data_IF_079405978317
#
_entry.id   IF_079405978317
#
_cell.length_a   1.000
_cell.length_b   1.000
_cell.length_c   1.000
_cell.angle_alpha   90.00
_cell.angle_beta   90.00
_cell.angle_gamma   90.00
#
_symmetry.space_group_name_H-M   'P 1'
#
loop_
_entity.id
_entity.type
_entity.pdbx_description
1 polymer ?
#
# COMPACT_ATOMS: atom_id res chain seq x y z
N UNK A 1 -27.18 -18.68 -12.53
CA UNK A 1 -27.49 -17.23 -12.00
C UNK A 1 -26.74 -16.42 -10.50
N UNK A 2 -25.58 -16.34 -10.52
CA UNK A 2 -24.66 -16.09 -9.63
C UNK A 2 -24.61 -15.04 -9.45
N UNK A 3 -25.18 -14.31 -8.30
CA UNK A 3 -25.58 -13.19 -7.28
C UNK A 3 -23.76 -12.09 -8.06
N UNK A 4 -24.58 -10.54 -8.37
CA UNK A 4 -23.90 -9.31 -8.56
C UNK A 4 -23.64 -8.70 -6.94
N UNK A 5 -22.06 -8.82 -7.11
CA UNK A 5 -21.64 -8.34 -5.61
C UNK A 5 -21.26 -6.85 -6.29
N UNK A 6 -21.97 -5.80 -5.71
CA UNK A 6 -21.52 -4.37 -5.39
C UNK A 6 -21.15 -3.38 -6.35
N UNK A 7 -21.95 -2.58 -7.05
CA UNK A 7 -21.61 -1.90 -7.94
C UNK A 7 -21.16 -0.37 -6.67
N UNK A 8 -20.13 -0.10 -7.26
CA UNK A 8 -19.25 1.34 -7.16
C UNK A 8 -18.31 1.77 -7.95
N UNK A 9 -18.62 1.35 -9.39
CA UNK A 9 -17.74 2.52 -10.21
C UNK A 9 -18.61 2.78 -11.20
N UNK A 10 -19.71 3.97 -11.15
CA UNK A 10 -20.49 4.38 -12.26
C UNK A 10 -20.16 5.24 -13.26
N UNK A 11 -19.03 4.70 -13.69
CA UNK A 11 -17.86 5.74 -14.76
C UNK A 11 -16.85 4.57 -14.71
N UNK A 12 -17.22 4.67 -16.25
CA UNK A 12 -16.38 3.56 -17.09
C UNK A 12 -14.88 3.91 -17.00
N UNK A 13 -14.01 4.64 -15.55
CA UNK A 13 -12.85 4.72 -15.60
C UNK A 13 -12.39 4.18 -15.24
N UNK A 14 -10.93 3.26 -15.56
CA UNK A 14 -9.90 2.98 -15.36
C UNK A 14 -10.18 2.00 -13.83
N UNK A 15 -9.84 1.49 -12.95
CA UNK A 15 -9.63 1.17 -11.61
C UNK A 15 -8.30 1.19 -11.15
N UNK A 16 -7.43 2.86 -11.38
CA UNK A 16 -6.44 2.98 -11.50
C UNK A 16 -6.01 4.55 -10.74
N UNK A 17 -5.15 4.66 -10.17
CA UNK A 17 -4.95 6.06 -9.22
C UNK A 17 -3.74 6.03 -9.04
N UNK A 18 -3.06 6.79 -8.06
CA UNK A 18 -2.36 7.04 -7.29
C UNK A 18 -1.72 6.40 -6.11
N UNK A 19 -1.92 5.11 -5.56
CA UNK A 19 -1.67 4.64 -4.88
C UNK A 19 -0.26 5.48 -3.75
N UNK A 20 -0.96 5.69 -2.28
CA UNK A 20 0.49 6.23 -1.33
C UNK A 20 1.05 5.75 -0.40
N UNK A 21 2.34 5.30 -0.75
CA UNK A 21 3.27 4.47 -0.38
C UNK A 21 3.76 5.18 0.94
N UNK A 22 3.67 5.80 1.48
CA UNK A 22 4.11 6.66 2.69
C UNK A 22 4.11 8.16 2.50
N UNK A 23 4.30 8.83 3.84
CA UNK A 23 4.09 10.42 3.60
C UNK A 23 5.31 10.61 4.80
N UNK A 24 5.71 11.88 4.59
CA UNK A 24 6.33 12.31 5.88
C UNK A 24 5.87 13.02 6.70
N UNK A 25 6.73 13.11 7.43
CA UNK A 25 6.36 13.38 9.01
C UNK A 25 6.11 15.52 8.67
N UNK A 26 5.30 16.05 9.36
CA UNK A 26 4.94 17.49 9.23
C UNK A 26 4.25 17.28 7.59
N UNK A 27 4.05 17.00 6.72
CA UNK A 27 3.59 16.72 5.16
C UNK A 27 2.32 17.57 5.13
N UNK A 28 2.29 17.86 4.14
CA UNK A 28 0.65 18.80 3.93
C UNK A 28 -0.41 16.90 3.20
N UNK A 29 0.36 16.66 3.05
CA UNK A 29 -0.58 15.39 2.74
C UNK A 29 -0.83 14.44 3.89
N UNK A 30 0.19 14.28 5.20
CA UNK A 30 -0.17 13.84 6.16
C UNK A 30 -1.14 14.61 7.10
N UNK A 31 -0.96 16.18 6.98
CA UNK A 31 -2.36 17.10 7.50
C UNK A 31 -3.37 17.24 6.73
N UNK A 32 -3.61 16.63 5.25
CA UNK A 32 -4.58 16.42 4.65
C UNK A 32 -5.53 14.90 4.90
N UNK A 33 -4.60 14.26 6.27
CA UNK A 33 -5.27 13.46 6.62
C UNK A 33 -5.16 12.04 5.43
N UNK A 34 -4.28 12.52 4.72
CA UNK A 34 -3.93 10.91 3.84
C UNK A 34 -3.68 9.90 4.91
N UNK A 35 -4.20 8.34 4.18
CA UNK A 35 -3.49 7.55 4.75
C UNK A 35 -2.40 6.71 4.01
N UNK A 36 -1.32 6.17 4.37
CA UNK A 36 -0.80 5.84 3.38
C UNK A 36 -1.09 4.15 3.08
N UNK A 37 -0.48 3.43 2.01
CA UNK A 37 -1.22 2.47 1.76
C UNK A 37 -2.64 2.05 1.43
N UNK A 38 -3.24 2.65 2.11
CA UNK A 38 -4.98 2.33 1.96
C UNK A 38 -5.53 3.31 0.81
N UNK A 39 -4.98 4.70 1.18
CA UNK A 39 -5.11 5.77 -0.20
C UNK A 39 -4.99 5.49 -1.64
N UNK A 40 -5.64 5.60 -2.53
CA UNK A 40 -5.73 6.09 -3.97
C UNK A 40 -5.95 7.00 -4.57
N UNK A 41 -5.36 7.67 -4.18
CA UNK A 41 -5.69 9.47 -5.46
C UNK A 41 -5.97 9.26 -6.68
N UNK A 42 -7.58 9.23 -6.87
CA UNK A 42 -8.13 9.07 -8.00
C UNK A 42 -8.33 10.33 -8.84
N UNK A 43 -8.49 11.37 -8.26
CA UNK A 43 -8.56 13.29 -9.17
C UNK A 43 -7.66 14.03 -8.12
N UNK A 44 -7.45 15.14 -8.52
CA UNK A 44 -6.90 16.40 -8.25
C UNK A 44 -7.95 17.10 -8.82
N UNK A 45 -8.74 18.54 -8.06
CA UNK A 45 -9.98 19.20 -8.23
C UNK A 45 -10.84 18.61 -9.22
N UNK A 46 -11.01 18.73 -10.33
CA UNK A 46 -11.73 18.62 -11.92
C UNK A 46 -10.78 17.44 -12.68
N UNK A 47 -9.87 16.96 -12.41
CA UNK A 47 -8.61 16.35 -13.06
C UNK A 47 -9.19 14.77 -13.19
N UNK A 48 -9.11 13.83 -13.77
CA UNK A 48 -8.80 12.86 -13.18
C UNK A 48 -7.51 12.26 -13.86
N UNK A 49 -6.83 11.36 -12.29
CA UNK A 49 -5.90 10.91 -12.96
C UNK A 49 -5.51 9.43 -13.08
N UNK A 50 -6.35 9.19 -14.63
CA UNK A 50 -6.34 7.80 -15.26
C UNK A 50 -5.01 7.07 -15.68
N UNK A 51 -4.49 8.12 -15.70
CA UNK A 51 -2.86 7.34 -16.40
C UNK A 51 -1.55 7.69 -15.59
N UNK A 52 -0.63 7.07 -15.78
CA UNK A 52 0.80 7.63 -15.46
C UNK A 52 1.38 8.47 -16.12
N UNK A 53 1.84 9.36 -15.14
CA UNK A 53 2.57 10.76 -15.92
C UNK A 53 2.81 11.52 -15.24
N UNK A 54 3.43 12.68 -15.34
CA UNK A 54 3.54 14.49 -15.03
C UNK A 54 2.21 15.05 -14.56
N UNK A 55 1.38 14.74 -14.73
CA UNK A 55 0.08 15.21 -14.50
C UNK A 55 -0.16 15.71 -13.37
N UNK A 56 -0.16 14.62 -12.64
CA UNK A 56 -0.75 14.69 -11.13
C UNK A 56 0.69 15.98 -10.77
N UNK A 57 2.31 15.51 -10.68
CA UNK A 57 2.94 17.01 -10.85
C UNK A 57 2.60 18.19 -10.60
N UNK A 58 2.63 18.33 -12.48
CA UNK A 58 2.31 19.48 -12.78
C UNK A 58 1.17 20.41 -12.19
N UNK A 59 -0.26 19.71 -11.98
CA UNK A 59 -1.42 20.06 -10.95
C UNK A 59 -1.29 20.76 -9.89
N UNK A 60 -0.18 19.76 -9.51
CA UNK A 60 0.05 19.85 -7.67
C UNK A 60 1.05 21.49 -8.04
N UNK A 61 1.46 21.62 -9.04
CA UNK A 61 3.22 22.86 -9.03
C UNK A 61 1.86 24.27 -9.59
N UNK A 62 0.82 23.68 -10.83
CA UNK A 62 -0.05 25.09 -10.43
C UNK A 62 -1.12 25.22 -9.27
N UNK A 63 -1.41 24.62 -8.53
CA UNK A 63 -1.78 24.68 -7.56
C UNK A 63 -1.12 25.09 -6.12
N UNK A 64 0.13 25.40 -6.03
CA UNK A 64 0.95 25.52 -5.30
C UNK A 64 0.72 26.71 -4.23
N UNK A 65 0.80 26.25 -3.12
CA UNK A 65 0.51 27.21 -1.85
C UNK A 65 -1.26 27.59 -1.67
N UNK A 66 -2.29 26.57 -2.68
CA UNK A 66 -3.35 27.14 -2.85
C UNK A 66 -4.41 25.82 -2.39
N UNK A 67 -5.10 25.62 -1.61
CA UNK A 67 -5.99 24.50 -1.12
C UNK A 67 -6.78 23.75 -2.57
N UNK A 68 -5.88 22.62 -2.41
CA UNK A 68 -6.74 21.47 -4.00
C UNK A 68 -7.43 20.65 -3.58
N UNK A 69 -8.71 19.92 -3.83
CA UNK A 69 -9.13 19.07 -3.93
C UNK A 69 -8.84 17.98 -4.11
N UNK A 70 -8.68 16.81 -3.47
CA UNK A 70 -8.40 15.21 -3.63
C UNK A 70 -9.49 14.45 -3.65
N UNK A 71 -9.87 13.76 -5.12
CA UNK A 71 -10.73 12.30 -4.43
C UNK A 71 -9.61 11.24 -4.29
N UNK A 72 -9.99 11.20 -3.20
CA UNK A 72 -9.17 9.65 -2.19
C UNK A 72 -9.93 8.36 -2.33
N UNK A 73 -9.65 7.48 -2.77
CA UNK A 73 -9.93 5.93 -2.78
C UNK A 73 -9.51 5.53 -1.55
N UNK A 74 -9.75 5.02 -0.48
CA UNK A 74 -8.97 4.05 1.02
C UNK A 74 -9.85 3.03 0.68
N UNK A 75 -8.76 1.98 0.52
CA UNK A 75 -9.04 0.46 0.60
C UNK A 75 -9.57 -0.24 1.81
N UNK A 76 -9.06 0.54 2.69
CA UNK A 76 -9.72 -0.28 4.31
C UNK A 76 -11.42 0.17 4.67
N UNK A 77 -11.64 1.22 3.63
CA UNK A 77 -13.11 1.17 3.92
C UNK A 77 -14.14 1.13 3.04
N UNK A 78 -13.45 0.55 1.19
CA UNK A 78 -13.95 1.10 0.54
C UNK A 78 -14.55 1.68 0.35
N UNK A 79 -14.21 3.10 0.33
CA UNK A 79 -15.36 4.34 0.05
C UNK A 79 -14.08 5.67 -0.54
N UNK A 80 -15.07 6.02 -1.27
CA UNK A 80 -14.37 7.63 -1.76
C UNK A 80 -14.52 8.66 -0.90
N UNK A 81 -12.95 9.41 -0.24
CA UNK A 81 -13.63 10.66 0.64
C UNK A 81 -12.65 12.24 -0.88
N UNK A 82 -13.46 12.96 -0.04
CA UNK A 82 -13.13 14.40 -0.81
C UNK A 82 -12.25 14.79 0.35
N UNK A 83 -10.65 14.98 0.14
CA UNK A 83 -9.58 15.60 1.37
C UNK A 83 -8.98 16.92 0.25
N UNK A 84 -8.73 17.91 1.44
CA UNK A 84 -8.27 19.42 0.87
C UNK A 84 -7.05 19.00 1.38
N UNK A 85 -6.13 19.44 0.15
CA UNK A 85 -4.61 19.59 0.48
C UNK A 85 -4.04 20.82 0.04
N UNK A 86 -3.00 21.51 0.78
CA UNK A 86 -2.07 22.38 0.26
C UNK A 86 -0.78 22.16 0.02
N UNK A 87 -0.41 22.00 -1.57
CA UNK A 87 0.80 21.78 -1.60
C UNK A 87 1.34 23.25 -1.07
N UNK A 88 2.64 22.67 -0.78
CA UNK A 88 3.80 23.73 -0.20
C UNK A 88 5.38 23.17 -0.60
N UNK A 89 5.84 24.31 -0.54
CA UNK A 89 7.16 23.70 -0.65
C UNK A 89 8.20 24.54 0.27
N UNK A 90 7.53 25.34 1.50
CA UNK A 90 8.04 25.61 2.73
C UNK A 90 8.09 24.82 3.79
N UNK A 91 7.89 23.70 3.81
CA UNK A 91 7.71 22.75 4.86
C UNK A 91 8.58 21.68 5.36
N UNK A 92 9.55 22.11 4.60
CA UNK A 92 11.12 21.74 4.93
C UNK A 92 11.52 20.51 4.38
N UNK A 93 10.44 20.01 4.15
CA UNK A 93 10.83 18.16 3.15
C UNK A 93 10.51 17.70 1.77
N UNK A 94 10.47 17.08 1.01
CA UNK A 94 10.96 16.42 -0.33
C UNK A 94 9.39 16.58 -1.03
N UNK A 95 10.02 17.73 -1.91
CA UNK A 95 8.02 17.47 -2.67
C UNK A 95 7.54 18.09 -1.86
N UNK A 96 6.13 18.62 -3.33
CA UNK A 96 5.27 19.64 -2.62
C UNK A 96 4.22 19.09 -1.77
N UNK A 97 3.53 17.51 -1.96
CA UNK A 97 2.57 16.85 -1.04
C UNK A 97 3.74 16.31 0.27
N UNK A 98 4.99 15.94 0.11
CA UNK A 98 5.73 15.01 0.91
C UNK A 98 5.17 13.34 1.01
N UNK A 99 4.23 13.26 -0.15
CA UNK A 99 3.92 11.66 -0.36
C UNK A 99 4.92 11.54 -1.06
N UNK A 100 5.07 9.94 -1.04
CA UNK A 100 5.41 9.43 -1.78
C UNK A 100 4.42 8.43 -2.53
N UNK A 101 4.44 8.50 -4.14
CA UNK A 101 2.69 7.58 -5.08
C UNK A 101 3.20 7.16 -6.08
N UNK A 102 2.91 5.74 -6.16
CA UNK A 102 2.89 5.25 -7.43
C UNK A 102 1.46 4.96 -8.19
N UNK A 103 1.60 5.17 -9.36
CA UNK A 103 0.31 4.67 -10.25
C UNK A 103 -0.12 3.43 -10.12
N UNK A 104 -1.07 2.91 -9.82
CA UNK A 104 -1.34 1.53 -9.72
C UNK A 104 -2.67 1.49 -9.97
N UNK A 105 -3.43 0.03 -10.46
CA UNK A 105 -4.58 -0.43 -10.43
C UNK A 105 -5.30 -0.60 -9.11
N UNK A 106 -5.98 -0.04 -8.36
CA UNK A 106 -6.45 -0.65 -7.21
C UNK A 106 -7.51 -1.82 -7.02
N UNK A 107 -8.12 -2.28 -8.53
CA UNK A 107 -8.68 -3.83 -8.65
C UNK A 107 -7.23 -4.87 -8.27
N UNK A 108 -8.26 -5.33 -7.06
CA UNK A 108 -7.50 -6.20 -6.79
C UNK A 108 -6.71 -6.51 -5.34
N UNK A 109 -5.92 -4.85 -5.24
CA UNK A 109 -4.81 -4.32 -4.35
C UNK A 109 -5.55 -5.04 -2.91
N UNK A 110 -6.41 -5.19 -2.70
CA UNK A 110 -7.12 -5.44 -1.24
C UNK A 110 -6.83 -7.22 -1.80
N UNK A 111 -6.70 -7.72 -2.48
CA UNK A 111 -6.59 -9.52 -2.64
C UNK A 111 -4.68 -9.92 -2.27
N UNK A 112 -4.18 -8.96 -1.92
CA UNK A 112 -3.26 -9.17 -2.49
C UNK A 112 -1.86 -8.93 -0.56
N UNK A 113 -2.90 -9.28 0.65
CA UNK A 113 -2.37 -9.16 1.92
C UNK A 113 -2.32 -10.44 1.89
N UNK A 114 -1.28 -10.29 2.79
CA UNK A 114 -0.82 -11.87 3.28
C UNK A 114 -0.87 -11.57 5.18
N UNK A 115 -1.46 -12.17 6.14
CA UNK A 115 -1.18 -12.15 7.20
C UNK A 115 -0.10 -13.11 7.78
N UNK A 116 0.82 -12.11 8.47
CA UNK A 116 2.13 -12.97 9.03
C UNK A 116 1.42 -13.68 10.78
N UNK A 117 0.84 -15.34 10.57
CA UNK A 117 0.50 -16.00 12.01
C UNK A 117 1.70 -15.96 12.84
N UNK A 118 2.22 -17.31 12.91
CA UNK A 118 3.32 -17.71 13.98
C UNK A 118 4.73 -17.60 12.89
N UNK A 119 5.74 -16.57 14.07
CA UNK A 119 6.93 -16.69 13.68
C UNK A 119 8.34 -17.33 14.28
N UNK A 120 8.62 -18.03 14.10
CA UNK A 120 9.84 -18.97 14.90
C UNK A 120 11.13 -18.08 15.49
N UNK A 121 11.82 -18.34 16.25
CA UNK A 121 12.76 -17.64 16.87
C UNK A 121 13.87 -18.01 16.12
N UNK A 122 14.40 -17.21 15.51
CA UNK A 122 15.97 -17.13 14.96
C UNK A 122 15.57 -17.54 13.11
N UNK A 123 14.22 -17.13 12.49
CA UNK A 123 13.84 -17.90 11.47
C UNK A 123 14.38 -16.53 10.90
N UNK A 124 14.92 -16.30 9.48
CA UNK A 124 14.81 -15.15 8.40
C UNK A 124 14.10 -14.06 8.64
N UNK A 125 12.65 -14.32 9.22
CA UNK A 125 11.92 -12.76 9.04
C UNK A 125 11.59 -12.23 10.62
N UNK A 126 11.80 -12.98 11.82
CA UNK A 126 12.08 -12.58 12.78
C UNK A 126 13.44 -11.54 12.83
N UNK A 127 14.43 -12.27 12.09
CA UNK A 127 15.76 -11.38 12.26
C UNK A 127 15.25 -10.31 11.34
N UNK A 128 14.07 -10.28 10.62
CA UNK A 128 13.59 -9.12 9.56
C UNK A 128 12.66 -8.16 10.85
N UNK A 129 12.23 -8.77 12.11
CA UNK A 129 11.29 -8.17 12.96
C UNK A 129 10.33 -8.14 12.32
N UNK A 130 9.15 -9.01 11.93
CA UNK A 130 7.86 -9.40 11.86
C UNK A 130 7.61 -9.72 12.94
N UNK A 131 6.46 -9.10 13.45
CA UNK A 131 5.46 -9.20 14.64
C UNK A 131 4.28 -10.21 13.92
N UNK A 132 4.59 -11.19 14.99
CA UNK A 132 3.40 -12.89 14.54
C UNK A 132 1.98 -12.12 14.65
N UNK A 133 1.15 -12.37 14.08
CA UNK A 133 -0.46 -11.65 14.04
C UNK A 133 -0.66 -10.47 14.43
N UNK A 134 -0.06 -9.33 14.36
CA UNK A 134 -0.39 -8.29 14.16
C UNK A 134 0.34 -7.92 12.60
N UNK A 135 1.65 -8.19 12.19
CA UNK A 135 1.69 -8.05 10.49
C UNK A 135 1.43 -8.47 9.77
N UNK A 136 0.67 -7.62 8.77
CA UNK A 136 0.44 -7.81 7.38
C UNK A 136 1.31 -7.43 6.44
N UNK A 137 1.68 -8.31 5.38
CA UNK A 137 2.35 -7.74 4.11
C UNK A 137 1.34 -7.56 3.01
N UNK A 138 1.20 -5.73 2.63
CA UNK A 138 0.32 -5.69 1.98
C UNK A 138 1.17 -5.25 0.22
N UNK A 139 2.77 -5.63 0.88
CA UNK A 139 3.39 -5.61 -0.68
C UNK A 139 4.80 -5.95 -0.58
N UNK A 140 5.52 -6.19 -1.96
CA UNK A 140 6.98 -6.02 -1.80
C UNK A 140 7.71 -5.38 -2.84
N UNK A 141 8.85 -5.17 -3.36
CA UNK A 141 9.19 -4.09 -4.04
C UNK A 141 9.18 -4.43 -5.65
N UNK A 142 8.86 -5.72 -6.24
CA UNK A 142 8.10 -6.16 -7.01
C UNK A 142 6.86 -6.14 -7.12
N UNK A 143 6.20 -5.68 -8.24
CA UNK A 143 4.62 -5.82 -8.30
C UNK A 143 4.30 -7.37 -8.28
N UNK A 144 3.62 -7.60 -7.33
CA UNK A 144 2.89 -8.42 -7.12
C UNK A 144 1.50 -8.51 -7.76
N UNK A 145 1.80 -9.16 -8.77
CA UNK A 145 0.07 -9.16 -9.50
C UNK A 145 -1.04 -10.27 -8.82
N UNK A 146 -1.03 -11.21 -8.69
CA UNK A 146 -1.52 -12.64 -7.87
C UNK A 146 -1.16 -13.11 -6.08
N UNK A 147 -1.57 -13.69 -5.64
CA UNK A 147 -1.45 -14.69 -4.77
C UNK A 147 -0.20 -15.67 -4.61
N UNK A 148 -0.57 -16.20 -6.11
CA UNK A 148 0.93 -17.64 -6.30
C UNK A 148 2.05 -16.56 -6.47
N UNK A 149 2.53 -15.12 -7.17
CA UNK A 149 3.64 -14.86 -7.21
C UNK A 149 4.30 -14.38 -5.75
N UNK A 150 3.81 -14.27 -5.14
CA UNK A 150 4.21 -13.72 -3.90
C UNK A 150 5.15 -15.39 -3.22
N UNK A 151 4.47 -16.09 -3.59
CA UNK A 151 5.69 -17.58 -2.87
C UNK A 151 6.54 -17.65 -3.86
N UNK A 152 6.76 -17.65 -4.97
CA UNK A 152 7.42 -17.32 -6.65
C UNK A 152 8.63 -16.74 -6.22
N UNK A 153 8.40 -15.18 -5.83
CA UNK A 153 9.11 -14.39 -5.46
C UNK A 153 10.08 -14.98 -3.82
N UNK A 154 9.29 -15.33 -2.88
CA UNK A 154 10.50 -15.73 -2.27
C UNK A 154 11.07 -16.80 -2.55
N UNK A 155 10.79 -17.60 -3.19
CA UNK A 155 11.42 -18.98 -3.95
C UNK A 155 12.65 -18.02 -4.92
N UNK A 156 12.50 -17.23 -5.49
CA UNK A 156 13.15 -16.42 -6.64
C UNK A 156 14.06 -15.70 -5.88
N UNK A 157 13.95 -15.67 -4.85
CA UNK A 157 15.09 -14.37 -4.33
C UNK A 157 15.34 -14.89 -2.70
N UNK A 158 15.56 -16.16 -3.34
CA UNK A 158 16.23 -17.19 -1.92
C UNK A 158 18.02 -16.87 -1.84
N UNK A 159 18.44 -16.39 0.00
CA UNK A 159 19.56 -15.85 -0.52
C UNK A 159 19.70 -14.00 -0.58
N UNK A 160 18.81 -13.54 -1.32
CA UNK A 160 19.48 -12.42 -1.14
C UNK A 160 18.38 -11.45 -0.60
N UNK A 161 18.31 -9.94 0.06
CA UNK A 161 17.50 -8.88 0.86
C UNK A 161 16.30 -8.80 -0.30
N UNK A 162 14.83 -9.12 -0.10
CA UNK A 162 13.77 -9.08 -0.04
C UNK A 162 13.38 -7.57 0.47
N UNK A 163 12.50 -6.20 0.11
CA UNK A 163 11.82 -5.39 0.88
C UNK A 163 10.75 -5.51 0.74
N UNK A 164 9.89 -6.60 1.73
CA UNK A 164 8.69 -5.97 1.86
C UNK A 164 7.87 -4.85 2.74
N UNK A 165 7.01 -5.06 2.51
CA UNK A 165 5.89 -3.76 3.32
C UNK A 165 4.48 -4.47 4.24
N UNK A 166 5.13 -4.51 5.52
CA UNK A 166 3.78 -4.40 6.88
C UNK A 166 2.95 -3.38 6.79
N UNK A 167 1.75 -3.68 6.94
CA UNK A 167 0.61 -2.99 7.45
C UNK A 167 0.74 -3.58 8.88
N UNK A 168 0.78 -2.95 10.34
CA UNK A 168 0.94 -3.66 11.60
C UNK A 168 -0.46 -2.83 11.97
N UNK A 169 -1.22 -3.91 12.69
CA UNK A 169 -2.75 -3.30 13.45
C UNK A 169 -2.61 -2.83 14.17
N UNK A 170 -1.58 -2.86 15.32
CA UNK A 170 -1.64 -1.82 16.42
C UNK A 170 -1.34 -0.75 16.79
N UNK A 171 0.14 -0.47 15.24
CA UNK A 171 0.45 0.90 15.26
C UNK A 171 -0.74 1.78 14.52
N UNK A 172 -1.39 1.06 13.48
CA UNK A 172 -1.89 1.22 12.52
C UNK A 172 -1.42 1.99 11.37
N UNK A 173 -0.24 1.43 10.65
CA UNK A 173 1.14 1.98 10.14
C UNK A 173 1.79 0.85 9.73
N UNK A 174 2.57 1.51 8.61
CA UNK A 174 3.32 0.76 7.77
C UNK A 174 4.58 0.72 7.66
N UNK A 175 5.12 -0.18 7.67
CA UNK A 175 6.89 -0.20 7.84
C UNK A 175 7.25 -1.01 6.55
N UNK A 176 8.35 -0.79 5.58
CA UNK A 176 9.20 -1.59 5.04
C UNK A 176 10.28 -2.18 5.94
N UNK A 177 10.40 -3.62 5.61
CA UNK A 177 11.32 -4.78 5.77
C UNK A 177 12.08 -5.18 5.22
N UNK A 178 13.33 -6.11 5.49
CA UNK A 178 13.82 -6.18 4.65
C UNK A 178 14.53 -7.91 4.64
N UNK A 179 13.32 -8.71 4.41
CA UNK A 179 13.69 -10.21 4.82
C UNK A 179 14.64 -10.91 3.71
N UNK A 180 15.37 -11.65 4.29
CA UNK A 180 16.50 -12.62 3.38
C UNK A 180 16.10 -14.18 3.54
N UNK A 181 15.27 -14.52 2.62
CA UNK A 181 14.38 -16.04 2.56
C UNK A 181 15.87 -16.54 2.58
N UNK A 182 15.72 -17.81 3.64
CA UNK A 182 17.01 -19.21 3.50
C UNK A 182 16.44 -20.31 3.56
N UNK A 183 16.56 -21.01 2.86
CA UNK A 183 16.35 -22.21 2.56
C UNK A 183 17.12 -23.13 3.78
N UNK A 184 18.17 -22.85 3.83
CA UNK A 184 19.10 -23.68 4.74
C UNK A 184 19.19 -23.22 6.08
N UNK A 185 18.32 -22.59 6.41
CA UNK A 185 18.31 -21.76 8.13
C UNK A 185 18.30 -23.04 8.81
N UNK A 186 17.64 -24.52 8.87
CA UNK A 186 17.50 -25.38 9.67
C UNK A 186 16.36 -26.08 10.57
N UNK A 187 15.05 -25.26 10.20
CA UNK A 187 13.71 -25.63 10.34
C UNK A 187 12.81 -25.93 8.89
N UNK A 188 11.89 -26.61 9.01
CA UNK A 188 10.81 -27.01 8.05
C UNK A 188 10.28 -25.85 7.51
N UNK A 189 10.70 -25.53 5.97
CA UNK A 189 10.21 -24.73 5.01
C UNK A 189 11.41 -23.19 4.69
N UNK A 190 11.39 -22.45 3.81
CA UNK A 190 12.15 -22.01 3.71
C UNK A 190 12.15 -20.20 4.01
N UNK A 191 11.21 -20.20 4.59
CA UNK A 191 10.78 -18.80 5.52
C UNK A 191 9.18 -19.45 6.53
N UNK A 192 9.52 -19.78 8.09
CA UNK A 192 8.87 -20.33 8.85
C UNK A 192 8.02 -18.52 9.24
N UNK A 193 7.52 -18.32 8.26
CA UNK A 193 6.22 -17.59 8.46
C UNK A 193 4.63 -18.31 8.35
N UNK A 194 3.85 -18.99 8.75
CA UNK A 194 2.70 -18.99 8.56
C UNK A 194 2.29 -18.22 7.76
N UNK A 195 1.59 -18.06 6.35
CA UNK A 195 0.96 -17.44 5.96
C UNK A 195 -0.36 -17.76 5.75
N UNK A 196 -1.56 -17.22 6.25
CA UNK A 196 -3.11 -17.81 5.99
C UNK A 196 -2.88 -17.07 4.44
N UNK A 197 -3.24 -17.37 3.02
CA UNK A 197 -3.75 -16.67 2.38
C UNK A 197 -5.65 -16.67 2.37
N UNK A 198 -5.88 -16.11 3.39
CA UNK A 198 -7.34 -16.36 4.22
C UNK A 198 -7.74 -15.07 3.47
N UNK A 199 -8.66 -14.68 2.46
CA UNK A 199 -9.69 -14.04 2.26
C UNK A 199 -9.94 -12.94 3.39
N UNK A 200 -9.66 -11.84 3.68
CA UNK A 200 -9.79 -10.74 4.59
C UNK A 200 -10.95 -10.19 3.56
N UNK A 201 -12.07 -10.85 3.94
CA UNK A 201 -13.30 -10.16 3.59
C UNK A 201 -13.42 -9.42 5.13
N UNK A 202 -13.06 -8.26 5.27
CA UNK A 202 -13.34 -6.89 6.07
C UNK A 202 -15.05 -7.60 5.74
N UNK A 203 -15.15 -7.49 7.07
CA UNK A 203 -16.80 -7.26 8.01
C UNK A 203 -16.01 -6.65 8.80
N UNK A 204 -17.20 -5.64 8.59
CA UNK A 204 -17.19 -4.37 10.12
C UNK A 204 -17.64 -5.07 11.31
N UNK A 205 -17.45 -4.84 12.45
CA UNK A 205 -18.03 -5.04 13.67
C UNK A 205 -17.94 -3.37 14.24
#
# INVERSE_FOLDING_TARGET
MGVSQSSFLSDGGTSSGYHVHGLQEDSPALRAGLEPFFDFILSIGNTRLSKEGDLLKDLLKANMEKAVKLEVYNSKTQRVRELEVTPSNMWGGQGLLGASVRFCSFEGANENVWHVLDVETNSPAALAGLIAYDDFIVGADQVLQDSEDFFSLIEANEGKPLKLLLYNTQTDNCREVVVTPNGAWGGEGRCVFLISASFIIMSPI
#
